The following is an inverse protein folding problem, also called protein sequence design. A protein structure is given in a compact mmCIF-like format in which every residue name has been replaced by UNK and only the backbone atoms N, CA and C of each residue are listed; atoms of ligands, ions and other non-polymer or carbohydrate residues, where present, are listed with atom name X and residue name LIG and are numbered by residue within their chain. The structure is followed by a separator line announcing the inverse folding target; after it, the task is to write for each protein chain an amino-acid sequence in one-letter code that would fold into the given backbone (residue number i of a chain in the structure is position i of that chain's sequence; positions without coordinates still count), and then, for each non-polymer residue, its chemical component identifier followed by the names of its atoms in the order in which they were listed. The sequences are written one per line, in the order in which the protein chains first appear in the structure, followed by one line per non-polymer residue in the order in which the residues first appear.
data_IF_847250533237
#
_entry.id   IF_847250533237
#
_cell.length_a   1.000
_cell.length_b   1.000
_cell.length_c   1.000
_cell.angle_alpha   90.00
_cell.angle_beta   90.00
_cell.angle_gamma   90.00
#
_symmetry.space_group_name_H-M   'P 1'
#
loop_
_entity.id
_entity.type
_entity.pdbx_description
1 polymer ?
#
# COMPACT_ATOMS: atom_id res chain seq x y z
N UNK A 1 -13.54 -16.26 3.90
CA UNK A 1 -13.53 -14.91 4.77
C UNK A 1 -14.04 -14.39 4.87
N UNK A 2 -14.76 -13.57 6.12
CA UNK A 2 -15.72 -12.28 5.95
C UNK A 2 -15.41 -10.93 4.99
N UNK A 3 -16.32 -10.56 4.87
CA UNK A 3 -16.21 -9.34 4.01
C UNK A 3 -15.72 -7.99 4.72
N UNK A 4 -15.94 -8.26 5.83
CA UNK A 4 -15.15 -7.71 7.04
C UNK A 4 -13.18 -7.60 7.13
N UNK A 5 -13.15 -8.92 6.96
CA UNK A 5 -11.50 -9.59 7.10
C UNK A 5 -10.70 -8.48 5.78
N UNK A 6 -9.41 -7.99 6.21
CA UNK A 6 -8.32 -7.13 5.38
C UNK A 6 -7.24 -7.91 5.55
N UNK A 7 -6.55 -8.50 4.82
CA UNK A 7 -5.59 -9.12 4.00
C UNK A 7 -4.33 -8.38 3.43
N UNK A 8 -3.81 -8.46 3.94
CA UNK A 8 -2.09 -7.72 3.40
C UNK A 8 -2.33 -6.91 2.04
N UNK A 9 -2.99 -7.83 1.17
CA UNK A 9 -2.83 -7.89 -0.43
C UNK A 9 -4.51 -6.85 -0.57
N UNK A 10 -4.99 -6.79 0.22
CA UNK A 10 -6.87 -5.74 0.13
C UNK A 10 -5.63 -4.52 0.61
N UNK A 11 -4.88 -4.56 1.48
CA UNK A 11 -4.00 -3.26 2.02
C UNK A 11 -3.52 -2.70 1.28
N UNK A 12 -2.08 -3.58 0.64
CA UNK A 12 -1.69 -2.71 -0.65
C UNK A 12 -2.14 -2.75 -1.86
N UNK A 13 -3.12 -3.24 -2.48
CA UNK A 13 -4.04 -3.08 -3.61
C UNK A 13 -4.77 -1.65 -3.58
N UNK A 14 -5.42 -0.91 -2.20
CA UNK A 14 -6.14 0.02 -1.85
C UNK A 14 -5.09 1.17 -1.55
N UNK A 15 -3.50 1.08 -1.29
CA UNK A 15 -3.15 1.86 -0.96
C UNK A 15 -2.29 2.24 -2.61
N UNK A 16 -2.06 1.26 -2.89
CA UNK A 16 -1.43 1.48 -4.80
C UNK A 16 -2.82 2.11 -5.14
N UNK A 17 -4.43 1.74 -4.93
CA UNK A 17 -5.20 2.44 -5.58
C UNK A 17 -5.06 3.72 -5.27
N UNK A 18 -5.34 4.39 -4.05
CA UNK A 18 -5.19 5.71 -3.58
C UNK A 18 -4.03 6.44 -4.11
N UNK A 19 -2.95 5.97 -4.15
CA UNK A 19 -1.69 6.42 -4.71
C UNK A 19 -2.36 6.68 -5.76
N UNK A 20 -2.31 6.18 -7.01
CA UNK A 20 -3.19 6.43 -8.28
C UNK A 20 -4.01 7.41 -8.55
N UNK A 21 -5.24 7.93 -7.41
CA UNK A 21 -5.88 8.39 -6.93
C UNK A 21 -5.48 10.01 -6.83
N UNK A 22 -4.50 9.98 -6.28
CA UNK A 22 -3.46 11.36 -5.53
C UNK A 22 -2.44 11.95 -7.20
N UNK A 23 -2.59 11.01 -8.21
CA UNK A 23 -2.24 11.59 -9.37
C UNK A 23 -1.07 10.51 -9.21
N UNK A 24 -0.65 10.00 -8.29
CA UNK A 24 1.17 9.45 -8.29
C UNK A 24 1.33 8.33 -9.44
N UNK A 25 2.39 8.24 -9.91
CA UNK A 25 2.74 7.29 -11.26
C UNK A 25 3.56 6.10 -10.93
N UNK A 26 4.46 6.47 -10.41
CA UNK A 26 6.09 6.45 -9.72
C UNK A 26 6.64 6.35 -8.33
N UNK A 27 6.93 5.65 -8.25
CA UNK A 27 7.28 5.94 -6.33
C UNK A 27 8.65 4.79 -6.55
N UNK A 28 9.95 5.86 -5.95
CA UNK A 28 10.99 4.83 -5.41
C UNK A 28 10.91 3.92 -4.73
N UNK A 29 11.69 2.83 -5.53
CA UNK A 29 11.31 1.76 -3.68
C UNK A 29 13.04 1.79 -3.32
N UNK A 30 13.83 2.56 -3.67
CA UNK A 30 14.97 2.98 -2.98
C UNK A 30 15.27 2.82 -1.56
N UNK A 31 16.26 2.56 -0.74
CA UNK A 31 16.65 2.31 0.92
C UNK A 31 14.93 2.28 1.62
N UNK A 32 15.31 2.32 2.57
CA UNK A 32 14.20 2.49 3.95
C UNK A 32 13.04 3.32 3.42
N UNK A 33 13.12 4.40 2.92
CA UNK A 33 12.07 5.32 2.90
C UNK A 33 10.53 4.51 2.67
N UNK A 34 10.88 3.92 1.41
CA UNK A 34 9.74 3.15 1.07
C UNK A 34 9.09 2.29 2.00
N UNK A 35 9.80 1.54 2.57
CA UNK A 35 9.28 0.25 3.61
C UNK A 35 8.60 1.22 4.70
N UNK A 36 9.21 2.04 5.33
CA UNK A 36 9.08 3.22 6.31
C UNK A 36 7.44 3.72 6.24
N UNK A 37 7.59 4.72 4.77
CA UNK A 37 6.79 5.09 4.59
C UNK A 37 5.08 4.17 4.54
N UNK A 38 5.12 2.86 4.05
CA UNK A 38 4.27 1.68 3.89
C UNK A 38 3.39 1.37 5.43
N UNK A 39 4.91 1.25 6.27
CA UNK A 39 4.29 1.08 7.64
C UNK A 39 3.74 1.78 8.14
N UNK A 40 4.09 3.20 7.88
CA UNK A 40 3.54 4.27 8.61
C UNK A 40 2.30 4.45 8.24
N UNK A 41 1.92 4.20 6.96
CA UNK A 41 0.56 4.04 6.43
C UNK A 41 -0.66 3.22 6.93
N UNK A 42 0.29 1.89 7.37
CA UNK A 42 -0.21 1.07 7.79
C UNK A 42 -0.27 1.20 9.21
N UNK A 43 0.16 1.42 10.41
CA UNK A 43 0.08 2.45 11.50
C UNK A 43 -1.22 3.26 11.41
N UNK A 44 -1.21 4.37 10.55
CA UNK A 44 -2.30 5.06 10.65
C UNK A 44 -3.47 4.16 10.39
N UNK A 45 -3.53 3.54 9.28
CA UNK A 45 -4.57 2.78 9.15
C UNK A 45 -5.26 1.95 9.86
N UNK A 46 -4.44 0.98 10.51
CA UNK A 46 -5.44 0.27 11.38
C UNK A 46 -6.52 0.54 12.63
N UNK A 47 -6.43 1.28 13.17
CA UNK A 47 -6.90 2.06 14.37
C UNK A 47 -8.11 2.17 13.44
N UNK A 48 -8.31 2.91 12.26
CA UNK A 48 -9.44 3.80 11.81
C UNK A 48 -10.24 2.20 11.25
N UNK A 49 -9.13 1.60 10.24
CA UNK A 49 -9.80 -0.15 9.92
C UNK A 49 -10.93 -0.83 11.40
N UNK A 50 -10.16 -0.65 12.33
CA UNK A 50 -10.73 -1.36 13.30
C UNK A 50 -11.84 -0.49 14.21
N UNK A 51 -12.17 1.01 13.79
CA UNK A 51 -13.19 1.50 14.66
C UNK A 51 -14.49 1.37 13.05
N UNK A 52 -13.68 0.79 11.72
CA UNK A 52 -14.84 1.32 10.33
C UNK A 52 -15.50 -0.43 10.68
N UNK A 53 -15.02 -1.27 11.99
CA UNK A 53 -15.48 -2.81 12.04
C UNK A 53 -14.54 -3.21 11.00
N UNK A 54 -13.74 -3.28 10.16
CA UNK A 54 -12.34 -3.94 9.45
C UNK A 54 -11.78 -4.49 10.44
N UNK A 55 -10.98 -5.53 9.74
CA UNK A 55 -10.39 -6.60 10.59
C UNK A 55 -9.07 -6.62 9.98
N UNK A 56 -7.94 -6.32 10.10
CA UNK A 56 -6.75 -6.52 9.79
C UNK A 56 -6.31 -8.08 10.20
N UNK A 57 -5.90 -8.37 9.19
CA UNK A 57 -5.20 -10.17 9.61
C UNK A 57 -3.82 -10.36 9.46
N UNK A 58 -3.62 -9.42 9.39
CA UNK A 58 -1.61 -8.96 9.73
C UNK A 58 -0.85 -8.25 9.98
N UNK A 59 -0.03 -7.52 10.26
CA UNK A 59 0.99 -6.81 10.83
C UNK A 59 1.93 -6.14 10.12
N UNK A 60 2.54 -5.37 9.86
CA UNK A 60 3.67 -5.30 9.31
C UNK A 60 4.77 -3.99 10.58
N UNK A 61 5.92 -5.23 10.04
CA UNK A 61 7.38 -4.78 10.96
C UNK A 61 8.16 -4.31 9.90
N UNK A 62 9.20 -2.97 10.41
CA UNK A 62 10.52 -3.24 9.42
C UNK A 62 11.20 -4.15 10.26
N UNK A 63 12.45 -5.01 9.42
CA UNK A 63 13.53 -5.53 9.62
C UNK A 63 14.18 -4.34 10.61
N UNK A 64 15.30 -4.27 11.81
CA UNK A 64 15.71 -3.16 12.69
C UNK A 64 17.27 -3.43 11.79
N UNK A 65 18.07 -4.44 11.10
CA UNK A 65 19.28 -4.08 10.44
C UNK A 65 18.99 -3.61 9.16
N UNK A 66 18.06 -3.91 8.06
CA UNK A 66 17.80 -3.82 6.78
C UNK A 66 17.18 -2.51 6.91
N UNK A 67 16.49 -2.40 7.56
CA UNK A 67 15.06 -1.29 7.39
C UNK A 67 14.07 -1.71 6.04
N UNK A 68 14.21 -2.92 5.70
CA UNK A 68 13.12 -3.30 4.80
C UNK A 68 11.92 -4.40 5.59
N UNK A 69 11.08 -4.47 4.82
CA UNK A 69 9.96 -5.26 5.50
C UNK A 69 9.26 -6.49 4.44
N UNK A 70 9.75 -7.53 4.94
CA UNK A 70 9.81 -9.08 4.02
C UNK A 70 8.14 -9.34 3.84
N UNK A 71 7.14 -8.79 4.43
CA UNK A 71 5.83 -8.57 4.09
C UNK A 71 5.52 -7.83 3.07
N UNK A 72 5.69 -6.68 3.21
CA UNK A 72 5.91 -5.68 2.38
C UNK A 72 6.06 -6.14 0.94
N UNK A 73 7.66 -6.75 0.73
CA UNK A 73 8.38 -7.04 -0.62
C UNK A 73 7.35 -8.32 -1.25
N UNK A 74 7.01 -9.11 -0.45
CA UNK A 74 6.11 -10.07 -0.74
C UNK A 74 4.87 -9.71 -1.34
N UNK A 75 4.15 -8.50 -0.90
CA UNK A 75 2.85 -7.72 -0.67
C UNK A 75 3.31 -7.47 -2.35
N UNK A 76 4.30 -6.83 -2.78
CA UNK A 76 4.39 -6.18 -3.65
C UNK A 76 5.02 -7.04 -4.92
N UNK A 77 5.37 -8.08 -4.50
CA UNK A 77 5.63 -9.48 -5.51
C UNK A 77 4.01 -9.56 -5.83
N UNK A 78 3.11 -10.13 -5.52
CA UNK A 78 1.60 -10.38 -5.57
C UNK A 78 1.06 -9.03 -6.29
N UNK A 79 1.42 -7.92 -6.52
CA UNK A 79 0.92 -6.74 -6.53
C UNK A 79 1.36 -6.42 -8.35
N UNK A 80 2.43 -7.00 -8.50
CA UNK A 80 3.62 -6.85 -9.39
C UNK A 80 2.24 -8.42 -10.46
N UNK A 81 2.36 -9.78 -9.94
CA UNK A 81 1.44 -10.66 -10.57
C UNK A 81 0.04 -10.35 -10.87
N UNK A 82 -0.60 -9.72 -9.95
CA UNK A 82 -2.21 -9.08 -10.55
C UNK A 82 -1.56 -7.66 -11.05
N UNK A 83 -0.89 -7.48 -12.16
CA UNK A 83 -0.53 -6.18 -13.04
C UNK A 83 -0.72 -5.12 -12.31
N UNK A 84 -0.79 -5.04 -11.14
CA UNK A 84 -1.14 -3.65 -10.39
C UNK A 84 -0.24 -2.69 -10.65
N UNK A 85 0.88 -2.77 -10.92
CA UNK A 85 2.45 -2.27 -10.53
C UNK A 85 3.03 -3.06 -11.57
N UNK A 86 4.28 -2.50 -12.12
CA UNK A 86 5.74 -3.14 -13.04
C UNK A 86 6.86 -2.18 -11.88
N UNK A 87 7.77 -3.38 -12.05
CA UNK A 87 9.01 -2.29 -11.37
C UNK A 87 10.12 -2.28 -12.24
N UNK A 88 11.05 -1.49 -12.59
CA UNK A 88 12.41 -1.53 -13.59
C UNK A 88 13.28 -2.30 -13.04
N UNK A 89 13.57 -2.85 -14.17
CA UNK A 89 15.04 -4.52 -13.63
C UNK A 89 16.36 -3.19 -13.92
N UNK A 90 17.43 -3.73 -13.26
CA UNK A 90 17.57 -4.98 -12.71
C UNK A 90 17.42 -5.20 -11.29
N UNK A 91 17.54 -3.64 -10.31
CA UNK A 91 17.63 -3.42 -9.65
C UNK A 91 16.40 -2.89 -7.98
N UNK A 92 14.97 -3.00 -8.89
CA UNK A 92 14.12 -2.43 -8.11
C UNK A 92 13.93 -1.19 -8.24
N UNK A 93 14.64 -0.59 -8.92
CA UNK A 93 14.48 0.87 -8.25
C UNK A 93 13.52 1.54 -7.84
N UNK A 94 12.32 1.57 -9.49
CA UNK A 94 11.40 2.56 -9.33
C UNK A 94 10.09 1.72 -9.03
N UNK A 95 9.04 1.50 -8.54
CA UNK A 95 7.61 1.28 -8.90
C UNK A 95 6.90 2.06 -9.55
N UNK A 96 6.10 1.69 -10.63
CA UNK A 96 5.61 1.93 -11.94
C UNK A 96 4.05 1.85 -11.48
N UNK A 97 2.93 2.16 -11.37
CA UNK A 97 1.60 2.31 -11.26
C UNK A 97 1.16 1.81 -12.90
N UNK A 98 0.40 0.64 -13.21
CA UNK A 98 -0.68 0.57 -14.24
C UNK A 98 -1.68 1.29 -13.62
N UNK A 99 -2.17 0.92 -12.46
CA UNK A 99 -3.63 1.60 -12.60
C UNK A 99 -3.72 3.03 -12.52
N UNK A 100 -4.72 3.53 -13.12
CA UNK A 100 -5.05 4.94 -13.47
C UNK A 100 -5.88 5.63 -12.24
N UNK A 101 -5.85 6.96 -12.21
CA UNK A 101 -6.55 7.60 -11.34
C UNK A 101 -8.70 6.74 -11.95
N UNK A 102 -8.53 6.66 -12.99
CA UNK A 102 -10.22 6.24 -13.27
C UNK A 102 -10.26 4.95 -12.78
N UNK A 103 -9.55 4.50 -12.71
CA UNK A 103 -9.35 2.75 -12.18
C UNK A 103 -9.17 2.38 -10.83
N UNK A 104 -8.84 3.56 -9.73
CA UNK A 104 -8.70 3.31 -8.45
C UNK A 104 -10.19 3.24 -8.09
N UNK A 105 -10.90 4.16 -8.03
CA UNK A 105 -12.42 3.67 -8.02
C UNK A 105 -12.71 2.66 -7.71
N UNK A 106 -13.06 1.21 -9.18
CA UNK A 106 -13.39 0.57 -8.95
C UNK A 106 -12.75 -0.48 -8.05
N UNK A 107 -11.06 -0.61 -7.91
CA UNK A 107 -10.05 -1.43 -7.41
C UNK A 107 -11.10 -0.88 -5.46
N UNK A 108 -11.20 0.07 -5.47
CA UNK A 108 -11.31 0.59 -3.66
C UNK A 108 -12.78 0.24 -3.13
N UNK A 109 -13.76 0.35 -4.35
CA UNK A 109 -14.90 -0.12 -4.31
C UNK A 109 -15.27 -1.70 -3.97
N UNK A 110 -14.30 -2.08 -3.74
CA UNK A 110 -14.08 -3.59 -3.93
C UNK A 110 -13.27 -4.27 -2.78
N UNK A 111 -12.92 -3.39 -1.75
CA UNK A 111 -12.01 -3.62 -0.84
C UNK A 111 -12.95 -3.50 0.63
N UNK A 112 -12.54 -4.31 1.50
CA UNK A 112 -13.20 -4.08 3.15
C UNK A 112 -13.11 -2.99 3.35
N UNK A 113 -13.81 -1.92 3.75
CA UNK A 113 -14.29 -0.57 4.69
C UNK A 113 -14.47 0.15 3.45
N UNK A 114 -14.17 1.97 3.68
CA UNK A 114 -14.74 2.59 2.49
C UNK A 114 -13.57 2.79 1.74
N UNK A 115 -13.66 4.15 0.71
CA UNK A 115 -12.65 4.06 0.04
C UNK A 115 -11.46 4.81 0.46
N UNK A 116 -11.84 5.90 1.15
CA UNK A 116 -11.33 6.65 1.99
C UNK A 116 -10.23 6.41 2.93
N UNK A 117 -10.57 5.47 3.87
CA UNK A 117 -9.42 4.60 4.68
C UNK A 117 -8.08 4.68 4.01
N UNK A 118 -8.25 4.25 2.85
CA UNK A 118 -7.60 3.87 1.43
C UNK A 118 -6.81 4.71 1.10
N UNK A 119 -7.57 6.07 0.86
CA UNK A 119 -6.87 7.25 0.05
C UNK A 119 -6.12 8.00 1.72
N UNK A 120 -6.95 8.18 2.64
CA UNK A 120 -6.33 8.57 4.17
C UNK A 120 -4.48 7.77 3.99
N UNK A 121 -4.57 6.69 3.61
CA UNK A 121 -3.64 5.57 4.06
C UNK A 121 -2.54 6.43 3.05
N UNK A 122 -2.61 6.26 1.58
CA UNK A 122 -1.95 6.48 0.54
C UNK A 122 -1.22 7.94 0.89
N UNK A 123 -1.90 9.40 1.63
CA UNK A 123 -1.51 10.19 1.57
C UNK A 123 -1.00 10.18 2.71
N UNK A 124 -0.84 9.44 3.88
CA UNK A 124 -0.25 9.56 4.73
C UNK A 124 1.21 8.50 4.61
N UNK A 125 1.18 8.12 3.31
CA UNK A 125 2.43 7.36 2.87
C UNK A 125 3.18 8.41 2.58
N UNK A 126 2.54 9.02 1.12
CA UNK A 126 2.97 10.48 0.72
C UNK A 126 3.10 10.91 1.62
N UNK A 127 3.03 11.77 2.36
CA UNK A 127 3.70 12.71 3.65
C UNK A 127 4.95 11.78 3.83
N UNK A 128 4.95 10.20 4.19
CA UNK A 128 5.97 10.36 5.53
C UNK A 128 7.52 9.76 4.23
N UNK A 129 7.06 9.75 3.25
CA UNK A 129 7.77 9.16 2.28
C UNK A 129 8.57 10.69 1.87
N UNK A 130 7.73 11.97 1.84
CA UNK A 130 8.46 13.12 0.99
C UNK A 130 9.18 13.22 2.36
N UNK A 131 9.17 13.24 3.46
CA UNK A 131 10.15 13.77 4.71
C UNK A 131 11.00 12.85 4.89
N UNK A 132 10.71 11.40 4.30
CA UNK A 132 12.08 10.62 4.49
C UNK A 132 13.20 10.89 3.13
#
# INVERSE_FOLDING_TARGET
MSKSDLTLDDFMTGLIAGLAELDIKVVSIRGNSFYRAVVDAFNEFEPKAVEAKVRPRFWLTLNRVYGDSPDVRDALTRAVQRDLVSLDNPEYQDMRLKISASDAEMYLAHLPGSADLYVEAARRFKSAYAAA
#
